data_IF_745757973816
#
_entry.id   IF_745757973816
#
_cell.length_a   1.000
_cell.length_b   1.000
_cell.length_c   1.000
_cell.angle_alpha   90.00
_cell.angle_beta   90.00
_cell.angle_gamma   90.00
#
_symmetry.space_group_name_H-M   'P 1'
#
loop_
_entity.id
_entity.type
_entity.pdbx_description
1 polymer ?
#
# COMPACT_ATOMS: atom_id res chain seq x y z
N UNK A 1 13.11 -39.61 18.77
CA UNK A 1 12.21 -38.16 17.49
C UNK A 1 12.09 -36.95 18.20
N UNK A 2 12.74 -36.39 17.06
CA UNK A 2 13.30 -34.86 17.55
C UNK A 2 12.15 -34.06 16.36
N UNK A 3 11.42 -33.27 16.76
CA UNK A 3 10.26 -32.33 15.40
C UNK A 3 10.68 -30.92 16.61
N UNK A 4 11.29 -29.91 16.36
CA UNK A 4 11.34 -28.64 16.68
C UNK A 4 11.28 -27.71 15.70
N UNK A 5 10.19 -28.07 14.86
CA UNK A 5 9.63 -26.67 13.64
C UNK A 5 9.37 -25.24 14.74
N UNK A 6 10.83 -24.52 14.94
CA UNK A 6 10.45 -22.78 14.80
C UNK A 6 9.81 -22.55 13.64
N UNK A 7 8.95 -21.61 13.67
CA UNK A 7 9.13 -20.64 12.35
C UNK A 7 9.89 -19.78 12.02
N UNK A 8 10.89 -19.42 11.26
CA UNK A 8 11.56 -18.55 10.98
C UNK A 8 11.35 -17.65 11.10
N UNK A 9 11.20 -16.81 11.80
CA UNK A 9 10.50 -15.09 12.06
C UNK A 9 11.90 -14.03 11.49
N UNK A 10 11.89 -14.04 9.88
CA UNK A 10 12.35 -12.32 10.14
C UNK A 10 13.72 -12.75 8.96
N UNK A 11 13.28 -13.43 8.15
CA UNK A 11 14.55 -13.72 6.65
C UNK A 11 13.71 -12.23 6.28
N UNK A 12 14.76 -11.30 6.20
CA UNK A 12 14.79 -10.24 5.33
C UNK A 12 14.35 -10.56 3.29
N UNK A 13 13.18 -10.38 3.47
CA UNK A 13 12.99 -10.52 2.13
C UNK A 13 14.03 -9.28 1.16
N UNK A 14 15.14 -10.45 0.50
CA UNK A 14 15.96 -10.13 -0.79
C UNK A 14 15.03 -10.03 -1.76
N UNK A 15 15.07 -8.31 -2.28
CA UNK A 15 14.51 -7.95 -3.21
C UNK A 15 15.62 -8.87 -3.84
N UNK A 16 14.83 -9.87 -5.08
CA UNK A 16 15.58 -10.85 -5.59
C UNK A 16 16.52 -10.42 -6.58
N UNK A 17 17.70 -10.67 -6.36
CA UNK A 17 18.56 -9.87 -6.69
C UNK A 17 18.24 -9.95 -8.85
N UNK A 18 18.06 -8.70 -9.53
CA UNK A 18 17.63 -8.08 -10.69
C UNK A 18 15.92 -8.25 -10.61
N UNK A 19 14.90 -8.30 -10.10
CA UNK A 19 14.18 -7.51 -10.16
C UNK A 19 13.63 -6.53 -10.98
N UNK A 20 13.80 -6.02 -11.81
CA UNK A 20 13.88 -4.90 -12.76
C UNK A 20 12.37 -4.27 -13.41
N UNK A 21 11.18 -4.16 -12.60
CA UNK A 21 10.30 -3.76 -12.75
C UNK A 21 9.70 -3.34 -14.27
N UNK A 22 11.21 -3.01 -15.41
CA UNK A 22 10.66 -2.24 -17.01
C UNK A 22 10.84 -3.96 -17.46
N UNK A 23 11.80 -4.52 -16.90
CA UNK A 23 11.67 -6.33 -17.48
C UNK A 23 11.15 -6.79 -17.38
N UNK A 24 9.74 -6.85 -16.99
CA UNK A 24 8.55 -7.46 -16.99
C UNK A 24 7.49 -7.57 -17.39
N UNK A 25 7.25 -5.88 -18.17
CA UNK A 25 6.36 -5.55 -19.17
C UNK A 25 5.09 -4.87 -18.34
N UNK A 26 5.11 -4.78 -17.04
CA UNK A 26 3.85 -4.50 -16.64
C UNK A 26 4.02 -3.07 -15.48
N UNK A 27 3.73 -2.51 -16.11
CA UNK A 27 3.51 -1.27 -15.60
C UNK A 27 3.13 -1.32 -14.38
N UNK A 28 4.24 -0.47 -13.26
CA UNK A 28 3.72 -0.34 -12.20
C UNK A 28 2.62 0.97 -11.96
N UNK A 29 1.98 0.54 -11.02
CA UNK A 29 0.52 1.83 -10.43
C UNK A 29 0.90 2.96 -10.38
N UNK A 30 1.79 2.67 -9.50
CA UNK A 30 3.15 4.22 -9.21
C UNK A 30 3.96 4.43 -10.25
N UNK A 31 3.98 6.01 -10.69
CA UNK A 31 5.09 6.37 -11.64
C UNK A 31 6.47 6.14 -11.16
N UNK A 32 7.38 5.72 -11.94
CA UNK A 32 8.40 5.06 -11.94
C UNK A 32 9.50 6.44 -10.69
N UNK A 33 9.27 7.27 -11.22
CA UNK A 33 9.99 8.35 -9.94
C UNK A 33 9.47 8.46 -8.74
N UNK A 34 7.91 8.34 -8.64
CA UNK A 34 7.37 8.02 -6.95
C UNK A 34 8.03 6.94 -6.49
N UNK A 35 7.88 5.56 -7.09
CA UNK A 35 8.00 4.46 -6.39
C UNK A 35 9.54 4.28 -5.54
N UNK A 36 10.94 5.08 -7.15
CA UNK A 36 12.34 4.68 -6.34
C UNK A 36 12.32 6.17 -5.47
N UNK A 37 12.04 7.01 -5.35
CA UNK A 37 12.14 7.90 -4.37
C UNK A 37 11.25 7.41 -3.24
N UNK A 38 10.90 6.89 -3.00
CA UNK A 38 9.72 6.10 -2.03
C UNK A 38 10.53 5.13 -1.39
N UNK A 39 11.40 4.34 -2.30
CA UNK A 39 12.15 3.38 -2.15
C UNK A 39 13.28 3.59 -1.34
N UNK A 40 14.11 4.62 -1.79
CA UNK A 40 15.20 5.59 -0.93
C UNK A 40 15.19 6.07 0.39
N UNK A 41 13.99 6.35 0.31
CA UNK A 41 13.04 7.43 1.93
C UNK A 41 13.21 6.39 2.51
N UNK A 42 12.58 4.85 2.22
CA UNK A 42 12.69 3.78 2.91
C UNK A 42 13.52 3.25 3.60
N UNK A 43 14.48 2.55 2.73
CA UNK A 43 15.88 2.57 3.14
C UNK A 43 16.77 3.09 3.68
N UNK A 44 16.86 4.69 3.56
CA UNK A 44 17.24 5.65 4.97
C UNK A 44 16.57 5.81 5.79
N UNK A 45 14.82 5.66 6.08
CA UNK A 45 14.57 5.35 7.45
C UNK A 45 14.60 3.99 8.29
N UNK A 46 14.67 3.15 6.99
CA UNK A 46 15.16 2.23 8.07
C UNK A 46 16.14 1.93 8.59
N UNK A 47 17.23 2.49 8.05
CA UNK A 47 18.69 2.52 8.56
C UNK A 47 18.99 3.66 9.71
N UNK A 48 17.67 4.09 10.48
CA UNK A 48 18.17 5.56 10.96
C UNK A 48 17.03 4.95 12.08
N UNK A 49 15.73 4.57 11.90
CA UNK A 49 14.63 4.44 13.00
C UNK A 49 14.46 2.84 12.94
N UNK A 50 15.24 1.84 12.40
CA UNK A 50 15.09 0.76 12.33
C UNK A 50 13.55 0.29 11.55
N UNK A 51 13.35 -1.13 11.50
CA UNK A 51 12.36 -1.92 10.21
C UNK A 51 10.99 -1.02 10.27
N UNK A 52 10.16 -1.35 11.64
CA UNK A 52 9.44 -0.47 11.77
C UNK A 52 9.09 0.61 11.21
N UNK A 53 7.38 0.67 10.37
CA UNK A 53 7.40 1.73 9.17
C UNK A 53 7.94 2.45 8.49
N UNK A 54 9.11 1.73 8.00
CA UNK A 54 10.30 2.48 6.98
C UNK A 54 9.28 2.12 5.56
N UNK A 55 8.97 1.01 5.36
CA UNK A 55 7.72 1.49 3.84
C UNK A 55 6.59 1.87 4.26
N UNK A 56 6.18 2.83 5.32
CA UNK A 56 4.62 2.77 5.59
C UNK A 56 4.58 3.88 4.18
N UNK A 57 5.49 4.21 4.10
CA UNK A 57 4.70 5.43 2.76
C UNK A 57 5.20 5.46 1.31
N UNK A 58 5.61 4.07 1.05
CA UNK A 58 5.73 3.57 0.31
C UNK A 58 4.22 3.02 -0.03
N UNK A 59 3.67 2.05 0.81
CA UNK A 59 2.49 1.19 1.25
C UNK A 59 0.96 1.96 0.87
N UNK A 60 1.39 3.22 2.03
CA UNK A 60 0.47 4.27 1.32
C UNK A 60 0.03 4.80 0.38
N UNK A 61 0.95 5.14 -0.63
CA UNK A 61 0.91 5.41 -1.76
C UNK A 61 0.47 4.44 -3.10
N UNK A 62 0.86 3.26 -2.74
CA UNK A 62 0.36 2.04 -3.57
C UNK A 62 -1.63 2.03 -2.77
N UNK A 63 -1.63 2.15 -1.48
CA UNK A 63 -3.29 2.04 -1.75
C UNK A 63 -3.58 3.21 -2.06
N UNK A 64 -3.36 3.95 -1.31
CA UNK A 64 -3.98 5.61 -1.75
C UNK A 64 -4.27 5.78 -3.86
N UNK A 65 -3.16 5.13 -4.33
CA UNK A 65 -3.54 4.68 -6.08
C UNK A 65 -4.25 3.92 -6.75
N UNK A 66 -4.55 2.85 -5.80
CA UNK A 66 -5.87 1.72 -6.11
C UNK A 66 -6.98 2.36 -5.00
N UNK A 67 -6.93 3.11 -4.49
CA UNK A 67 -8.24 3.35 -3.70
C UNK A 67 -9.33 3.90 -4.66
N UNK A 68 -9.82 5.21 -5.40
CA UNK A 68 -10.16 5.13 -6.15
C UNK A 68 -11.18 4.48 -7.31
N UNK A 69 -10.31 2.78 -7.77
CA UNK A 69 -11.04 1.89 -8.39
C UNK A 69 -12.06 1.35 -6.84
N UNK A 70 -11.48 0.72 -6.17
CA UNK A 70 -12.12 0.41 -5.10
C UNK A 70 -13.85 1.01 -5.00
N UNK A 71 -13.60 2.09 -4.46
CA UNK A 71 -14.50 3.63 -4.13
C UNK A 71 -15.63 3.58 -5.02
N UNK A 72 -15.02 3.39 -6.45
CA UNK A 72 -15.93 3.44 -7.93
C UNK A 72 -17.12 2.47 -7.76
N UNK A 73 -16.07 1.19 -7.64
CA UNK A 73 -16.46 -0.17 -7.60
C UNK A 73 -18.11 -0.51 -6.56
N UNK A 74 -16.77 0.16 -5.09
CA UNK A 74 -18.40 0.20 -3.65
C UNK A 74 -19.41 0.97 -4.06
N UNK A 75 -19.57 1.73 -5.07
CA UNK A 75 -20.30 3.26 -5.45
C UNK A 75 -20.13 4.22 -4.03
N UNK A 76 -19.28 4.52 -3.74
CA UNK A 76 -18.83 5.51 -2.55
C UNK A 76 -19.05 4.99 -1.03
N UNK A 77 -19.37 3.26 -1.00
CA UNK A 77 -19.79 2.52 0.48
C UNK A 77 -18.17 2.42 1.19
N UNK A 78 -18.20 2.96 1.91
CA UNK A 78 -17.05 2.82 2.74
C UNK A 78 -16.70 1.44 3.35
N UNK A 79 -17.80 1.36 4.00
CA UNK A 79 -17.56 -0.37 4.71
C UNK A 79 -17.60 -1.25 3.77
N UNK A 80 -18.08 -1.47 2.72
CA UNK A 80 -17.41 -1.83 1.38
C UNK A 80 -16.03 -1.74 1.03
N UNK A 81 -15.92 -0.82 1.25
CA UNK A 81 -14.28 -0.04 0.14
C UNK A 81 -13.81 -0.87 1.32
N UNK A 82 -13.67 -1.17 2.49
CA UNK A 82 -12.93 -1.20 3.97
C UNK A 82 -12.43 -2.15 3.90
N UNK A 83 -13.80 -3.29 3.21
CA UNK A 83 -13.62 -4.84 3.07
C UNK A 83 -13.00 -5.17 1.61
N UNK A 84 -13.47 -4.85 0.87
CA UNK A 84 -12.49 -5.34 -0.19
C UNK A 84 -11.01 -5.03 -0.36
N UNK A 85 -10.62 -3.87 0.26
CA UNK A 85 -8.79 -3.53 0.54
C UNK A 85 -8.50 -4.36 1.70
N UNK A 86 -9.40 -5.01 2.48
CA UNK A 86 -8.98 -5.46 3.76
C UNK A 86 -7.93 -4.72 4.77
N UNK A 87 -8.57 -3.14 4.67
CA UNK A 87 -8.01 -2.12 5.80
C UNK A 87 -9.21 -1.16 6.08
N UNK A 88 -8.62 -0.93 7.29
CA UNK A 88 -9.69 -0.37 8.61
C UNK A 88 -10.29 0.47 7.98
N UNK A 89 -12.02 1.06 8.08
CA UNK A 89 -12.78 2.27 7.62
C UNK A 89 -12.25 4.07 7.67
N UNK A 90 -11.37 3.52 8.73
CA UNK A 90 -10.71 4.57 9.74
C UNK A 90 -9.96 5.19 8.90
N UNK A 91 -8.54 4.51 8.06
CA UNK A 91 -7.71 4.84 7.47
C UNK A 91 -8.54 4.86 5.96
N UNK A 92 -9.43 4.17 5.48
CA UNK A 92 -10.03 4.49 4.10
C UNK A 92 -10.69 5.81 4.22
N UNK A 93 -11.51 6.16 5.17
CA UNK A 93 -12.26 7.36 5.42
C UNK A 93 -11.01 8.63 5.17
N UNK A 94 -9.96 8.50 5.76
CA UNK A 94 -8.78 9.63 6.03
C UNK A 94 -8.17 9.82 4.56
N UNK A 95 -7.63 8.49 3.87
CA UNK A 95 -7.33 8.69 2.62
C UNK A 95 -8.68 9.26 1.30
N UNK A 96 -9.61 8.74 1.36
CA UNK A 96 -10.84 8.94 0.76
C UNK A 96 -10.99 11.01 0.82
N UNK A 97 -10.43 11.16 2.08
CA UNK A 97 -10.26 13.11 2.64
C UNK A 97 -9.26 13.53 1.90
N UNK A 98 -7.84 12.67 1.82
CA UNK A 98 -7.07 13.28 1.26
C UNK A 98 -6.88 13.18 -0.72
N UNK A 99 -7.51 12.37 -1.15
CA UNK A 99 -8.03 12.37 -2.55
C UNK A 99 -9.19 12.97 -3.20
N UNK A 100 -10.10 13.17 -2.02
CA UNK A 100 -11.18 14.53 -2.69
C UNK A 100 -11.56 13.44 -2.78
N UNK A 101 -12.50 12.37 -2.62
CA UNK A 101 -13.18 11.29 -2.68
C UNK A 101 -14.48 11.70 -2.04
N UNK A 102 -15.64 12.42 -2.62
CA UNK A 102 -17.01 12.43 -2.01
C UNK A 102 -17.52 11.12 -1.74
N UNK A 103 -17.86 10.85 -0.27
CA UNK A 103 -18.68 9.51 -0.10
C UNK A 103 -20.29 10.27 -0.60
N UNK A 104 -20.59 9.55 -0.99
CA UNK A 104 -22.33 9.86 -1.49
C UNK A 104 -23.12 9.87 -0.41
N UNK A 105 -23.50 11.28 0.12
CA UNK A 105 -24.32 12.16 0.99
C UNK A 105 -24.72 13.17 0.02
N UNK A 106 -24.15 13.49 -0.83
CA UNK A 106 -24.35 14.77 -2.26
C UNK A 106 -24.60 14.77 -3.88
N UNK A 107 -25.89 13.38 -3.41
CA UNK A 107 -26.35 13.88 -4.55
C UNK A 107 -27.96 13.71 -4.36
N UNK A 108 -28.37 14.60 -3.92
CA UNK A 108 -30.06 14.95 -3.96
C UNK A 108 -29.77 17.32 -4.03
N UNK A 109 -29.69 16.85 -5.68
CA UNK A 109 -30.42 18.19 -6.11
C UNK A 109 -31.21 17.99 -6.88
#
# INVERSE_FOLDING_TARGET
MQNTQTPAIGAHAHLAKGFNPESIGTPCLLPFQTYIAALEQAQADKARKGKGQAYAQLLNAFHQAILPLFFAEAQGNLSEVSRLMGIHRETISIWCKQLGLNTRAEVQA
#
